data_IF_934618218559
#
_entry.id   IF_934618218559
#
_cell.length_a   1.000
_cell.length_b   1.000
_cell.length_c   1.000
_cell.angle_alpha   90.00
_cell.angle_beta   90.00
_cell.angle_gamma   90.00
#
_symmetry.space_group_name_H-M   'P 1'
#
loop_
_entity.id
_entity.type
_entity.pdbx_description
1 polymer ?
#
# COMPACT_ATOMS: atom_id res chain seq x y z
N UNK A 1 1.10 -0.01 16.97
CA UNK A 1 0.35 0.46 15.81
C UNK A 1 -0.97 0.72 15.41
N UNK A 2 -1.40 2.02 14.49
CA UNK A 2 -2.57 3.02 14.45
C UNK A 2 -2.72 2.94 12.67
N UNK A 3 -3.90 2.70 12.48
CA UNK A 3 -4.72 3.06 11.10
C UNK A 3 -5.00 4.12 10.92
N UNK A 4 -4.78 4.91 9.86
CA UNK A 4 -5.81 5.65 9.72
C UNK A 4 -7.07 5.66 8.65
N UNK A 5 -7.78 6.82 8.30
CA UNK A 5 -9.18 6.41 7.66
C UNK A 5 -8.59 7.08 6.24
N UNK A 6 -6.85 7.44 5.83
CA UNK A 6 -6.59 7.71 4.41
C UNK A 6 -5.75 6.15 3.99
N UNK A 7 -6.32 5.35 4.56
CA UNK A 7 -5.55 4.35 4.39
C UNK A 7 -4.02 4.09 4.17
N UNK A 8 -3.40 4.86 5.62
CA UNK A 8 -2.26 4.71 6.16
C UNK A 8 -2.11 3.98 7.59
N UNK A 9 -1.40 3.12 7.91
CA UNK A 9 -0.52 2.65 9.16
C UNK A 9 0.56 3.26 9.79
N UNK A 10 0.21 3.24 10.78
CA UNK A 10 1.49 4.11 11.79
C UNK A 10 2.42 3.37 12.86
N UNK A 11 3.49 3.13 12.45
CA UNK A 11 3.91 2.17 13.42
C UNK A 11 5.53 3.30 14.28
N UNK A 12 4.82 3.33 15.65
CA UNK A 12 5.95 4.27 16.14
C UNK A 12 5.91 5.59 15.69
N UNK A 13 7.27 6.09 15.06
CA UNK A 13 7.60 7.37 14.20
C UNK A 13 7.22 6.83 12.82
N UNK A 14 7.11 5.67 12.12
CA UNK A 14 7.41 5.55 10.75
C UNK A 14 5.73 5.67 10.42
N UNK A 15 5.22 6.35 9.35
CA UNK A 15 4.21 6.36 8.40
C UNK A 15 4.41 5.16 7.35
N UNK A 16 3.78 4.20 7.30
CA UNK A 16 3.43 3.02 5.97
C UNK A 16 2.17 3.59 5.00
N UNK A 17 2.25 3.87 3.57
CA UNK A 17 1.44 4.34 2.47
C UNK A 17 1.48 3.39 1.47
N UNK A 18 0.37 2.49 0.62
CA UNK A 18 1.05 1.86 -0.38
C UNK A 18 0.04 2.15 -1.77
N UNK A 19 0.62 1.66 -2.89
CA UNK A 19 0.17 1.79 -4.34
C UNK A 19 -0.03 3.60 -4.16
N UNK A 20 0.39 4.12 -4.69
CA UNK A 20 0.65 5.36 -5.47
C UNK A 20 0.31 5.68 -6.53
N UNK A 21 0.44 4.91 -7.60
CA UNK A 21 0.82 4.95 -8.89
C UNK A 21 0.57 6.59 -9.58
N UNK A 22 2.00 7.50 -8.84
CA UNK A 22 1.71 8.75 -9.45
C UNK A 22 1.77 8.33 -11.57
N UNK A 23 0.78 9.55 -12.19
CA UNK A 23 0.90 9.36 -13.50
C UNK A 23 -0.41 8.46 -14.15
N UNK A 24 -1.12 7.58 -13.56
CA UNK A 24 -1.98 6.89 -13.27
C UNK A 24 -3.51 7.32 -14.50
N UNK A 25 -3.03 8.75 -14.34
CA UNK A 25 -4.02 9.13 -15.21
C UNK A 25 -3.55 10.38 -16.48
N UNK A 26 -2.23 9.42 -16.94
CA UNK A 26 -1.26 9.82 -17.79
C UNK A 26 -0.59 11.68 -17.90
N UNK A 27 -1.14 11.93 -16.41
CA UNK A 27 -0.54 13.51 -16.40
C UNK A 27 0.20 13.41 -15.01
N UNK A 28 1.21 14.75 -14.54
CA UNK A 28 1.06 14.59 -13.65
C UNK A 28 -0.06 14.88 -12.37
N UNK A 29 -0.61 14.10 -11.19
CA UNK A 29 -1.58 14.54 -10.61
C UNK A 29 -0.98 14.89 -9.14
N UNK A 30 -0.49 16.25 -8.63
CA UNK A 30 -0.37 17.15 -7.29
C UNK A 30 -1.28 17.12 -6.69
N UNK A 31 -2.62 16.61 -6.48
CA UNK A 31 -3.43 16.30 -5.48
C UNK A 31 -3.12 15.07 -4.60
N UNK A 32 -2.38 14.02 -5.31
CA UNK A 32 -1.99 13.18 -4.47
C UNK A 32 -0.94 13.45 -3.50
N UNK A 33 0.22 13.98 -4.07
CA UNK A 33 1.43 14.36 -3.55
C UNK A 33 1.21 15.38 -2.23
N UNK A 34 -0.16 16.09 -2.29
CA UNK A 34 -0.81 17.29 -1.53
C UNK A 34 -1.59 16.41 -0.09
N UNK A 35 -2.07 15.06 -0.49
CA UNK A 35 -2.66 14.16 0.42
C UNK A 35 -1.76 13.29 0.78
N UNK A 36 -0.79 13.20 0.38
CA UNK A 36 0.50 12.59 1.12
C UNK A 36 0.94 13.42 2.36
N UNK A 37 1.16 14.75 1.74
CA UNK A 37 1.62 15.52 3.22
C UNK A 37 0.72 15.76 4.08
N UNK A 38 -0.60 15.79 3.81
CA UNK A 38 -1.11 16.01 4.82
C UNK A 38 -1.42 14.74 5.48
N UNK A 39 -1.75 13.57 4.94
CA UNK A 39 -1.39 12.37 5.78
C UNK A 39 -0.17 12.22 7.00
N UNK A 40 1.36 12.78 6.06
CA UNK A 40 2.11 13.03 7.20
C UNK A 40 2.12 13.85 8.08
N UNK A 41 1.87 14.99 7.94
CA UNK A 41 1.43 16.25 8.91
C UNK A 41 0.66 15.59 10.46
N UNK A 42 -0.53 14.82 9.58
CA UNK A 42 -1.07 15.06 10.69
C UNK A 42 -1.72 13.81 11.39
N UNK A 43 -0.55 12.85 11.03
CA UNK A 43 0.26 11.51 11.96
C UNK A 43 1.23 11.87 12.45
N UNK A 44 2.37 12.93 12.36
CA UNK A 44 3.46 13.83 13.08
C UNK A 44 4.06 12.60 13.31
N UNK A 45 4.68 11.93 11.69
CA UNK A 45 5.65 10.74 11.22
C UNK A 45 6.43 11.26 10.72
N UNK A 46 7.39 10.83 11.45
CA UNK A 46 9.31 11.51 11.27
C UNK A 46 9.62 10.91 9.86
N UNK A 47 9.10 9.61 9.55
CA UNK A 47 9.69 8.04 8.83
C UNK A 47 8.17 8.27 7.72
N UNK A 48 8.37 8.13 6.60
CA UNK A 48 7.48 7.83 5.22
C UNK A 48 8.23 6.64 4.52
N UNK A 49 7.27 5.35 4.95
CA UNK A 49 7.51 4.19 3.70
C UNK A 49 6.20 4.33 2.98
N UNK A 50 6.64 4.14 1.54
CA UNK A 50 5.88 3.91 0.31
C UNK A 50 5.74 2.26 0.12
N UNK A 51 5.09 1.49 0.17
CA UNK A 51 5.30 0.18 0.19
C UNK A 51 4.60 0.04 -1.04
N UNK A 52 5.13 0.02 -2.06
CA UNK A 52 5.76 -0.21 -3.81
C UNK A 52 4.46 0.70 -4.97
N UNK A 53 4.26 0.26 -5.57
CA UNK A 53 3.68 0.95 -6.64
C UNK A 53 3.64 2.62 -6.69
N UNK A 54 5.18 2.75 -6.25
CA UNK A 54 4.85 4.77 -6.44
C UNK A 54 4.76 5.68 -7.33
N UNK A 55 5.00 4.60 -8.66
CA UNK A 55 4.81 5.24 -10.16
C UNK A 55 4.14 4.19 -10.94
N UNK A 56 3.35 4.97 -12.00
CA UNK A 56 2.55 3.94 -12.52
C UNK A 56 2.89 3.41 -13.96
N UNK A 57 3.77 3.99 -14.95
CA UNK A 57 4.30 3.67 -15.67
C UNK A 57 5.44 3.30 -15.64
N UNK A 58 6.05 1.76 -16.16
CA UNK A 58 7.54 1.59 -16.33
C UNK A 58 8.24 2.06 -17.31
N UNK A 59 8.09 3.12 -18.05
CA UNK A 59 8.82 3.78 -18.99
C UNK A 59 9.97 5.19 -18.08
N UNK A 60 10.51 5.92 -18.29
CA UNK A 60 11.20 6.97 -18.46
C UNK A 60 9.95 8.36 -18.28
N UNK A 61 8.80 8.42 -18.56
CA UNK A 61 7.46 9.48 -19.02
C UNK A 61 7.59 10.45 -18.20
N UNK A 62 6.96 9.66 -16.46
CA UNK A 62 6.72 10.10 -15.46
C UNK A 62 8.16 10.58 -14.07
N UNK A 63 9.11 10.19 -15.24
CA UNK A 63 10.52 9.86 -13.94
C UNK A 63 10.70 11.38 -13.13
N UNK A 64 10.79 12.11 -14.41
CA UNK A 64 11.57 13.70 -13.96
C UNK A 64 9.80 14.20 -12.74
N UNK A 65 8.68 13.80 -13.22
CA UNK A 65 7.68 14.15 -12.54
C UNK A 65 7.62 13.59 -11.12
N UNK A 66 8.31 12.51 -10.92
CA UNK A 66 7.80 11.63 -9.82
C UNK A 66 9.52 12.20 -8.45
N UNK A 67 10.52 12.54 -9.47
CA UNK A 67 11.42 13.03 -8.63
C UNK A 67 11.69 13.79 -8.11
N UNK A 68 10.63 15.10 -8.79
CA UNK A 68 10.21 16.43 -8.31
C UNK A 68 9.27 16.04 -7.08
N UNK A 69 8.36 15.29 -6.96
CA UNK A 69 7.33 14.82 -5.95
C UNK A 69 7.99 14.29 -5.09
N UNK A 70 9.07 13.58 -5.05
CA UNK A 70 9.80 12.70 -3.87
C UNK A 70 11.04 13.68 -3.32
N UNK A 71 11.43 15.01 -3.73
CA UNK A 71 12.03 15.94 -3.08
C UNK A 71 11.26 16.87 -2.32
N UNK A 72 9.99 16.78 -2.88
CA UNK A 72 8.64 17.65 -2.49
C UNK A 72 8.59 16.56 -1.15
N UNK A 73 8.42 15.61 -0.95
CA UNK A 73 8.38 15.09 0.42
C UNK A 73 9.20 14.74 1.14
N UNK A 74 10.51 14.79 0.86
CA UNK A 74 11.74 14.68 1.80
C UNK A 74 11.72 15.93 2.48
N UNK A 75 11.43 17.08 1.82
CA UNK A 75 11.01 18.21 2.93
C UNK A 75 10.39 18.16 4.03
N UNK A 76 9.28 17.35 4.19
CA UNK A 76 8.62 17.19 5.08
C UNK A 76 8.86 16.04 6.06
N UNK A 77 9.67 15.22 6.21
CA UNK A 77 10.35 13.81 6.55
C UNK A 77 11.94 13.81 6.88
N UNK A 78 11.67 13.05 7.77
CA UNK A 78 13.14 12.65 8.26
C UNK A 78 14.00 11.78 7.77
N UNK A 79 13.35 10.98 6.61
CA UNK A 79 13.47 10.11 5.83
C UNK A 79 12.33 9.65 5.29
N UNK A 80 12.39 9.14 3.60
CA UNK A 80 12.18 8.43 2.85
C UNK A 80 12.42 6.89 2.34
N UNK A 81 11.58 5.92 2.48
CA UNK A 81 12.00 4.76 2.10
C UNK A 81 11.01 4.30 1.03
N UNK A 82 11.42 4.25 -0.41
CA UNK A 82 10.47 3.75 -0.99
C UNK A 82 10.83 2.05 -1.53
N UNK A 83 9.65 1.28 -1.28
CA UNK A 83 9.60 -0.42 -1.35
C UNK A 83 9.38 -0.24 -3.00
N UNK A 84 9.90 -1.35 -3.46
CA UNK A 84 9.57 -2.26 -4.74
C UNK A 84 8.09 -2.40 -4.90
N UNK A 85 7.38 -2.00 -5.82
CA UNK A 85 6.36 -2.46 -6.38
C UNK A 85 6.81 -3.04 -8.13
N UNK A 86 5.53 -3.52 -8.54
CA UNK A 86 5.67 -4.31 -10.05
C UNK A 86 5.51 -3.12 -11.00
N UNK A 87 5.40 -1.88 -10.75
CA UNK A 87 5.48 -0.67 -11.45
C UNK A 87 6.50 0.40 -11.16
N UNK A 88 7.43 -0.25 -10.58
CA UNK A 88 8.75 1.10 -10.23
C UNK A 88 9.56 0.29 -11.35
N UNK A 89 9.04 0.47 -12.52
CA UNK A 89 10.45 0.18 -13.46
C UNK A 89 11.48 1.68 -13.26
N UNK A 90 12.75 1.38 -13.31
CA UNK A 90 13.87 2.62 -13.66
C UNK A 90 13.15 3.26 -12.23
N UNK A 91 12.61 3.09 -11.29
CA UNK A 91 12.73 4.20 -10.21
C UNK A 91 13.96 4.39 -9.36
N UNK A 92 14.71 2.82 -9.58
CA UNK A 92 16.05 3.48 -8.79
C UNK A 92 17.17 4.02 -9.49
N UNK A 93 16.65 4.58 -10.79
CA UNK A 93 17.24 5.83 -11.71
C UNK A 93 17.67 7.31 -10.76
N UNK A 94 16.43 7.55 -10.21
CA UNK A 94 16.35 8.55 -9.24
C UNK A 94 16.23 8.28 -7.66
N UNK A 95 15.91 7.07 -7.28
CA UNK A 95 16.14 7.31 -5.81
C UNK A 95 16.21 5.79 -5.33
N UNK A 96 17.40 5.35 -4.20
CA UNK A 96 17.22 4.24 -3.27
C UNK A 96 15.70 3.58 -3.28
N UNK A 97 16.00 2.05 -3.83
CA UNK A 97 14.71 1.24 -3.86
C UNK A 97 14.80 -0.22 -2.98
N UNK A 98 13.93 -0.31 -1.86
CA UNK A 98 14.14 -1.63 -1.06
C UNK A 98 13.15 -2.24 -1.78
N UNK A 99 13.44 -3.91 -1.37
CA UNK A 99 12.80 -4.80 -1.63
C UNK A 99 12.01 -5.50 -0.52
N UNK A 100 12.24 -4.87 0.98
CA UNK A 100 11.47 -4.95 2.25
C UNK A 100 12.25 -3.96 2.82
N UNK A 101 11.50 -3.82 4.17
CA UNK A 101 11.94 -2.87 5.99
C UNK A 101 11.09 -3.72 6.17
N UNK A 102 12.44 -3.49 7.97
CA UNK A 102 11.88 -4.09 8.54
C UNK A 102 11.39 -2.43 10.34
N UNK A 103 10.44 -2.47 10.72
CA UNK A 103 10.00 -1.81 11.50
C UNK A 103 9.45 -2.61 13.10
N UNK A 104 10.50 -2.87 14.12
CA UNK A 104 9.97 -3.37 14.87
C UNK A 104 9.69 -5.04 14.75
N UNK A 105 8.76 -5.02 15.33
CA UNK A 105 8.06 -6.74 15.05
C UNK A 105 7.18 -6.87 13.38
N UNK A 106 7.17 -5.78 12.61
CA UNK A 106 7.05 -5.85 11.74
C UNK A 106 7.92 -5.72 10.32
N UNK A 107 7.78 -7.01 9.38
CA UNK A 107 8.33 -6.69 7.74
C UNK A 107 7.05 -6.05 6.91
N UNK A 108 7.51 -4.95 6.33
CA UNK A 108 6.60 -4.24 5.57
C UNK A 108 7.55 -4.87 3.85
N UNK A 109 6.49 -5.15 2.89
CA UNK A 109 6.87 -5.20 1.66
C UNK A 109 5.84 -5.41 0.19
N UNK A 110 5.83 -5.00 -0.55
CA UNK A 110 4.53 -5.09 -1.65
C UNK A 110 3.78 -5.91 -2.18
N UNK A 111 4.62 -6.88 -2.05
CA UNK A 111 3.88 -8.76 -2.20
C UNK A 111 3.78 -9.40 -3.28
N UNK A 112 4.38 -8.33 -4.40
CA UNK A 112 4.17 -9.04 -5.40
C UNK A 112 5.21 -9.90 -5.88
N UNK A 113 5.91 -10.28 -5.04
CA UNK A 113 7.19 -11.02 -4.61
C UNK A 113 6.91 -11.78 -3.20
N UNK A 114 7.84 -12.92 -2.57
CA UNK A 114 7.97 -13.57 -1.62
C UNK A 114 9.73 -13.51 -1.26
N UNK A 115 10.00 -13.05 0.07
CA UNK A 115 11.54 -12.61 0.01
C UNK A 115 11.85 -14.06 1.71
N UNK A 116 12.70 -14.62 1.74
CA UNK A 116 13.01 -15.75 2.90
C UNK A 116 13.17 -15.02 4.20
N UNK A 117 12.92 -13.60 4.20
CA UNK A 117 13.31 -12.80 5.21
C UNK A 117 11.53 -12.49 5.68
N UNK A 118 10.93 -12.73 5.39
CA UNK A 118 9.52 -12.15 5.65
C UNK A 118 8.74 -13.58 6.63
N UNK A 119 9.58 -14.52 6.43
CA UNK A 119 9.16 -15.92 7.15
C UNK A 119 8.84 -15.38 8.90
N UNK A 120 10.44 -14.54 9.80
CA UNK A 120 10.79 -14.42 10.86
C UNK A 120 9.61 -13.54 11.67
N UNK A 121 9.16 -12.49 10.65
CA UNK A 121 8.20 -11.69 10.88
C UNK A 121 7.12 -12.02 11.98
N UNK A 122 7.35 -10.94 12.42
CA UNK A 122 5.65 -10.89 13.83
C UNK A 122 4.57 -10.78 13.05
N UNK A 123 4.53 -9.54 12.54
CA UNK A 123 3.43 -8.92 11.56
C UNK A 123 4.12 -8.77 10.01
N UNK A 124 3.35 -9.42 9.35
CA UNK A 124 3.96 -9.02 7.66
C UNK A 124 2.75 -7.85 6.92
N UNK A 125 3.42 -7.25 6.69
CA UNK A 125 2.81 -5.45 6.42
C UNK A 125 2.52 -5.63 4.48
N UNK A 126 1.52 -6.23 4.07
CA UNK A 126 1.75 -6.44 2.12
C UNK A 126 0.52 -5.29 1.73
N UNK A 127 0.80 -4.76 0.33
CA UNK A 127 0.28 -4.09 -0.45
C UNK A 127 -0.34 -4.70 -2.22
N UNK A 128 0.01 -4.56 -3.06
CA UNK A 128 -0.46 -4.97 -3.90
C UNK A 128 -1.64 -5.26 -5.26
N UNK A 129 -2.26 -5.79 -4.16
CA UNK A 129 -4.00 -6.36 -4.43
C UNK A 129 -4.83 -5.02 -4.57
N UNK A 130 -4.51 -4.50 -3.84
CA UNK A 130 -5.46 -3.33 -3.68
C UNK A 130 -6.98 -3.75 -3.17
N UNK A 131 -6.66 -3.92 -2.08
CA UNK A 131 -8.29 -4.88 -1.69
C UNK A 131 -9.43 -4.08 -1.53
N UNK A 132 -10.58 -4.68 -2.18
CA UNK A 132 -11.35 -4.16 -1.81
C UNK A 132 -12.63 -4.65 -1.65
N UNK A 133 -13.88 -4.61 -1.25
CA UNK A 133 -15.43 -5.62 -1.33
C UNK A 133 -16.06 -4.89 -1.91
N UNK A 134 -16.78 -5.65 -2.78
CA UNK A 134 -17.75 -5.07 -3.95
C UNK A 134 -18.91 -5.52 -3.14
N UNK A 135 -19.76 -4.21 -2.63
CA UNK A 135 -21.16 -4.00 -2.17
C UNK A 135 -21.87 -4.19 -3.71
N UNK A 136 -22.55 -5.29 -3.53
CA UNK A 136 -23.27 -5.59 -5.29
C UNK A 136 -24.95 -4.87 -4.79
N UNK A 137 -25.40 -3.96 -5.76
CA UNK A 137 -26.34 -3.42 -5.96
C UNK A 137 -27.15 -4.75 -7.48
N UNK A 138 -28.71 -4.38 -7.64
CA UNK A 138 -29.06 -5.26 -8.50
C UNK A 138 -28.70 -4.75 -9.80
N UNK A 139 -28.07 -3.79 -10.48
CA UNK A 139 -27.51 -3.13 -12.07
C UNK A 139 -25.99 -3.29 -11.54
N UNK A 140 -25.62 -2.88 -10.78
CA UNK A 140 -23.96 -2.83 -10.58
C UNK A 140 -23.62 -3.00 -9.08
N UNK A 141 -22.48 -2.39 -8.60
CA UNK A 141 -22.33 -2.47 -7.29
C UNK A 141 -21.12 -1.28 -7.16
N UNK A 142 -20.48 -1.05 -5.99
CA UNK A 142 -19.59 -0.03 -5.57
C UNK A 142 -18.47 -0.93 -4.80
N UNK A 143 -17.38 -0.90 -4.95
CA UNK A 143 -16.25 -1.34 -4.65
C UNK A 143 -15.61 -0.13 -3.43
N UNK A 144 -15.73 -1.12 -2.19
CA UNK A 144 -15.34 -0.58 -1.21
C UNK A 144 -13.98 -0.59 -0.86
N UNK A 145 -12.90 0.13 -0.93
CA UNK A 145 -11.40 -0.29 -0.38
C UNK A 145 -11.87 -0.91 0.82
N UNK A 146 -10.85 -1.57 1.06
CA UNK A 146 -10.45 -2.49 2.64
C UNK A 146 -9.27 -3.09 3.05
N UNK A 147 -9.06 -2.82 4.13
CA UNK A 147 -8.01 -3.71 5.14
C UNK A 147 -8.41 -5.36 4.94
N UNK A 148 -7.43 -5.97 4.94
CA UNK A 148 -7.62 -7.32 4.97
C UNK A 148 -7.02 -7.14 6.25
N UNK A 149 -7.38 -8.16 6.93
CA UNK A 149 -6.24 -8.67 8.19
C UNK A 149 -6.07 -10.26 8.40
N UNK A 150 -5.38 -11.16 8.20
CA UNK A 150 -5.26 -12.89 8.12
C UNK A 150 -3.99 -13.27 9.01
N UNK A 151 -3.95 -14.41 9.33
CA UNK A 151 -2.90 -15.04 10.30
C UNK A 151 -2.21 -16.10 9.64
N UNK A 152 -0.80 -15.83 9.61
CA UNK A 152 -0.67 -17.72 9.06
C UNK A 152 0.89 -17.79 9.97
N UNK A 153 0.46 -19.17 10.31
CA UNK A 153 1.62 -19.62 11.54
C UNK A 153 1.79 -18.91 12.86
N UNK A 154 0.52 -18.61 13.21
CA UNK A 154 1.10 -17.55 14.47
C UNK A 154 1.28 -15.88 14.67
N UNK A 155 1.75 -15.76 12.86
CA UNK A 155 2.25 -14.17 12.25
C UNK A 155 0.62 -13.67 11.98
N UNK A 156 0.56 -12.45 12.03
CA UNK A 156 -0.10 -11.46 11.50
C UNK A 156 0.08 -10.96 10.27
N UNK A 157 -1.03 -10.90 9.47
CA UNK A 157 -0.95 -10.58 7.69
C UNK A 157 -2.07 -9.34 7.96
N UNK A 158 -1.53 -8.46 7.02
CA UNK A 158 -2.17 -7.12 6.92
C UNK A 158 -1.68 -6.83 5.63
N UNK A 159 -3.08 -6.91 4.89
CA UNK A 159 -3.04 -6.51 3.42
C UNK A 159 -3.80 -5.23 3.14
N UNK A 160 -3.29 -3.77 2.80
CA UNK A 160 -3.03 -2.37 2.49
C UNK A 160 -3.75 -2.21 1.55
N UNK A 161 -4.79 -1.40 1.91
CA UNK A 161 -5.59 -0.50 0.36
C UNK A 161 -4.71 0.24 0.06
N UNK A 162 -5.20 0.58 -1.38
CA UNK A 162 -4.32 1.60 -2.22
C UNK A 162 -4.27 2.87 -2.10
N UNK A 163 -3.69 3.45 -1.67
CA UNK A 163 -3.76 5.09 -1.12
C UNK A 163 -4.11 5.71 -1.99
N UNK A 164 -3.71 5.69 -3.06
CA UNK A 164 -4.47 6.36 -4.31
C UNK A 164 -6.08 5.85 -4.42
N UNK A 165 -6.93 6.43 -4.77
CA UNK A 165 -8.56 6.28 -4.75
C UNK A 165 -8.97 5.94 -6.47
N UNK A 166 -7.60 6.60 -7.56
CA UNK A 166 -8.01 6.30 -8.95
C UNK A 166 -7.69 4.75 -9.47
N UNK A 167 -6.78 3.54 -8.00
CA UNK A 167 -6.42 2.53 -8.57
C UNK A 167 -7.64 1.58 -9.02
N UNK A 168 -7.77 0.80 -9.58
CA UNK A 168 -9.01 -0.23 -9.91
C UNK A 168 -8.48 -1.11 -9.17
N UNK A 169 -8.72 -0.97 -7.47
CA UNK A 169 -8.76 -2.16 -6.68
C UNK A 169 -9.81 -3.24 -6.89
N UNK A 170 -9.90 -3.92 -5.87
CA UNK A 170 -9.94 -6.02 -6.71
C UNK A 170 -10.76 -6.44 -5.58
N UNK A 171 -11.86 -6.15 -6.07
CA UNK A 171 -12.93 -6.98 -4.81
C UNK A 171 -12.89 -8.12 -4.66
N UNK A 172 -12.47 -8.42 -3.19
CA UNK A 172 -11.94 -9.72 -3.05
C UNK A 172 -12.99 -10.89 -2.32
N UNK A 173 -14.09 -10.78 -2.22
CA UNK A 173 -15.25 -11.07 -2.50
C UNK A 173 -16.17 -11.91 -3.80
N UNK A 174 -15.31 -11.44 -4.67
CA UNK A 174 -15.46 -11.86 -6.41
C UNK A 174 -14.53 -12.40 -6.93
N UNK A 175 -13.54 -11.55 -6.76
CA UNK A 175 -12.33 -11.56 -7.65
C UNK A 175 -10.93 -12.45 -7.24
N UNK A 176 -10.13 -12.71 -8.02
CA UNK A 176 -9.05 -13.50 -7.50
C UNK A 176 -7.99 -12.47 -7.00
N UNK A 177 -7.14 -12.06 -5.50
CA UNK A 177 -6.80 -11.34 -5.56
C UNK A 177 -5.32 -11.25 -5.78
N UNK A 178 -4.19 -10.44 -6.58
CA UNK A 178 -3.03 -11.11 -6.87
C UNK A 178 -1.67 -10.80 -5.49
N UNK A 179 -0.78 -10.83 -5.50
CA UNK A 179 -0.01 -11.37 -4.13
C UNK A 179 0.27 -12.90 -3.87
N UNK A 180 1.58 -13.29 -3.45
CA UNK A 180 1.61 -14.03 -2.75
C UNK A 180 1.35 -14.89 -2.12
N UNK A 181 0.56 -14.04 -0.91
CA UNK A 181 0.19 -14.13 0.56
C UNK A 181 -1.69 -14.92 0.46
N UNK A 182 -2.05 -14.64 -0.56
CA UNK A 182 -3.26 -15.25 -1.33
C UNK A 182 -3.21 -16.88 -1.68
N UNK A 183 -2.17 -17.44 -1.69
CA UNK A 183 -1.09 -18.81 -1.89
C UNK A 183 -1.23 -19.61 -0.35
N UNK A 184 -1.13 -18.76 0.75
CA UNK A 184 -0.88 -19.18 1.74
C UNK A 184 -1.54 -19.11 2.55
N UNK A 185 -2.65 -17.90 2.84
CA UNK A 185 -3.99 -17.41 3.74
C UNK A 185 -5.46 -17.37 2.40
N UNK A 186 -6.22 -17.72 3.09
CA UNK A 186 -7.23 -18.18 2.45
C UNK A 186 -8.45 -17.39 3.07
N UNK A 187 -8.25 -17.40 4.21
CA UNK A 187 -9.38 -16.39 5.02
C UNK A 187 -8.99 -14.74 5.34
N UNK A 188 -9.65 -14.09 5.20
CA UNK A 188 -9.27 -12.89 6.00
C UNK A 188 -10.57 -11.90 6.44
N UNK A 189 -10.50 -11.36 7.83
CA UNK A 189 -11.03 -9.90 8.14
C UNK A 189 -10.80 -8.98 7.19
N UNK A 190 -12.49 -8.47 6.61
CA UNK A 190 -11.91 -7.11 5.90
C UNK A 190 -12.70 -6.29 6.41
N UNK A 191 -12.28 -4.70 6.45
CA UNK A 191 -12.71 -3.37 7.46
C UNK A 191 -12.94 -2.59 6.14
N UNK A 192 -13.48 -1.27 6.51
CA UNK A 192 -13.45 -0.26 5.58
C UNK A 192 -11.87 0.29 5.85
N UNK A 193 -11.97 1.39 5.16
CA UNK A 193 -10.95 2.27 5.56
C UNK A 193 -10.80 3.41 6.68
N UNK A 194 -12.35 3.54 7.11
CA UNK A 194 -12.64 4.09 8.23
C UNK A 194 -12.80 3.19 9.35
N UNK A 195 -12.64 2.02 9.42
CA UNK A 195 -12.56 0.68 10.24
C UNK A 195 -13.84 -0.15 10.55
N UNK A 196 -14.73 0.45 9.95
CA UNK A 196 -15.92 -0.22 9.82
C UNK A 196 -15.87 -1.89 9.27
N UNK A 197 -16.25 -2.80 10.09
CA UNK A 197 -16.21 -4.19 9.58
C UNK A 197 -17.31 -5.05 8.77
N UNK A 198 -16.65 -5.12 7.89
CA UNK A 198 -17.60 -6.02 6.36
C UNK A 198 -17.42 -7.31 6.76
N UNK A 199 -17.17 -7.95 7.39
CA UNK A 199 -16.98 -9.69 7.64
C UNK A 199 -15.72 -10.00 7.33
N UNK A 200 -16.09 -11.66 7.34
CA UNK A 200 -14.85 -12.49 6.61
C UNK A 200 -14.70 -13.12 4.95
N UNK A 201 -14.26 -13.12 4.64
CA UNK A 201 -13.65 -13.21 3.56
C UNK A 201 -12.53 -13.98 3.29
N UNK A 202 -13.42 -15.63 2.00
CA UNK A 202 -12.72 -16.14 1.61
C UNK A 202 -12.33 -15.69 -0.20
N UNK A 203 -10.98 -15.94 -0.30
CA UNK A 203 -9.98 -15.66 -1.34
C UNK A 203 -9.12 -16.90 -2.11
#
# INVERSE_FOLDING_TARGET
>A
MKISESGAIKLGKTLVIADIHLGILGFPDYSIRDRILEVVHSSKAERLVINGDFKHSLGKYELKHVEKIIGEIEEHVSELLLLRGNHDGLLHEIHEVHDFVEVGNATIAHGHKEFEEMRDAGILILAHSHPAVLIKDYISGHKERAWLFGELGGRRIIVMPAFNELCSSTAVNVEKPAGFIFGYVREFEAFTINGFYFGRVIV
#
